data_IF_809314088914
#
_entry.id   IF_809314088914
#
_cell.length_a   1.000
_cell.length_b   1.000
_cell.length_c   1.000
_cell.angle_alpha   90.00
_cell.angle_beta   90.00
_cell.angle_gamma   90.00
#
_symmetry.space_group_name_H-M   'P 1'
#
loop_
_entity.id
_entity.type
_entity.pdbx_description
1 polymer ?
#
# COMPACT_ATOMS: atom_id res chain seq x y z
N UNK A 1 -0.75 -21.53 1.55
CA UNK A 1 -0.17 -20.07 2.80
C UNK A 1 -0.74 -18.73 2.21
N UNK A 2 -1.71 -18.17 3.45
CA UNK A 2 -1.68 -16.89 2.93
C UNK A 2 -1.20 -15.90 4.62
N UNK A 3 -1.23 -14.73 3.58
CA UNK A 3 -0.50 -13.59 4.44
C UNK A 3 -1.61 -11.79 4.27
N UNK A 4 -1.28 -11.49 5.46
CA UNK A 4 -1.97 -9.98 5.36
C UNK A 4 -0.94 -9.21 5.23
N UNK A 5 -1.19 -7.95 4.42
CA UNK A 5 -0.22 -7.12 4.23
C UNK A 5 0.37 -6.50 5.32
N UNK A 6 0.05 -6.38 6.57
CA UNK A 6 0.82 -6.29 7.72
C UNK A 6 1.95 -7.15 8.28
N UNK A 7 1.98 -8.25 7.50
CA UNK A 7 2.99 -9.21 8.04
C UNK A 7 4.07 -9.48 7.12
N UNK A 8 3.78 -8.79 5.79
CA UNK A 8 4.79 -8.74 4.27
C UNK A 8 5.47 -6.99 3.85
N UNK A 9 4.76 -6.03 4.67
CA UNK A 9 5.66 -4.76 4.10
C UNK A 9 5.82 -3.96 5.26
N UNK A 10 6.96 -3.61 5.11
CA UNK A 10 7.20 -2.30 6.40
C UNK A 10 7.37 -1.06 5.45
N UNK A 11 6.89 0.15 6.46
CA UNK A 11 6.90 1.28 5.50
C UNK A 11 7.39 2.38 6.76
N UNK A 12 8.07 3.73 6.84
CA UNK A 12 8.36 4.38 7.55
C UNK A 12 7.21 5.30 7.86
N UNK A 13 7.13 5.92 9.30
CA UNK A 13 6.39 6.16 10.07
C UNK A 13 5.92 7.54 8.68
N UNK A 14 6.68 8.62 8.46
CA UNK A 14 6.35 9.66 7.77
C UNK A 14 5.28 9.14 6.36
N UNK A 15 5.52 7.74 5.70
CA UNK A 15 5.22 7.21 5.18
C UNK A 15 3.34 6.81 4.55
N UNK A 16 3.38 5.76 6.24
CA UNK A 16 2.22 5.30 6.51
C UNK A 16 0.93 5.72 5.95
N UNK A 17 0.49 7.13 6.34
CA UNK A 17 -0.89 7.48 5.79
C UNK A 17 -0.59 7.25 4.06
N UNK A 18 0.53 7.86 3.19
CA UNK A 18 -0.05 7.95 1.88
C UNK A 18 0.15 6.10 1.33
N UNK A 19 0.83 5.34 2.21
CA UNK A 19 0.62 3.92 1.67
C UNK A 19 -0.53 3.70 1.72
N UNK A 20 -1.37 3.65 3.08
CA UNK A 20 -2.53 3.36 3.52
C UNK A 20 -3.36 3.73 2.09
N UNK A 21 -3.80 5.08 1.84
CA UNK A 21 -4.25 5.96 1.61
C UNK A 21 -4.22 5.10 -0.65
N UNK A 22 -2.89 4.78 -0.98
CA UNK A 22 -2.63 4.26 -1.65
C UNK A 22 -3.20 2.92 -1.87
N UNK A 23 -2.88 2.04 -1.08
CA UNK A 23 -3.47 0.75 -1.18
C UNK A 23 -5.22 0.71 -1.20
N UNK A 24 -5.92 1.59 -0.31
CA UNK A 24 -6.92 1.66 -0.27
C UNK A 24 -7.68 0.46 0.48
N UNK A 25 -8.74 -0.03 -0.45
CA UNK A 25 -9.23 -1.62 0.46
C UNK A 25 -8.54 -2.56 -0.18
N UNK A 26 -7.60 -2.61 -0.86
CA UNK A 26 -6.85 -3.67 -1.04
C UNK A 26 -6.02 -3.98 0.64
N UNK A 27 -5.80 -3.45 1.06
CA UNK A 27 -5.10 -3.02 2.26
C UNK A 27 -5.83 -4.61 3.16
N UNK A 28 -7.26 -4.92 2.54
CA UNK A 28 -7.86 -6.17 3.50
C UNK A 28 -7.63 -7.20 2.79
N UNK A 29 -7.31 -7.31 1.59
CA UNK A 29 -6.97 -8.31 0.67
C UNK A 29 -6.09 -9.27 1.37
N UNK A 30 -6.31 -10.72 0.66
CA UNK A 30 -5.46 -11.78 1.48
C UNK A 30 -4.59 -12.34 0.12
N UNK A 31 -3.20 -12.61 0.81
CA UNK A 31 -2.07 -12.86 -0.26
C UNK A 31 -1.83 -14.21 -0.01
N UNK A 32 -1.74 -14.97 -1.20
CA UNK A 32 -1.66 -16.72 -1.11
C UNK A 32 -0.61 -16.55 -2.08
N UNK A 33 -0.16 -18.08 -1.94
CA UNK A 33 1.11 -18.34 -2.99
C UNK A 33 0.59 -18.73 -4.12
N UNK A 34 -0.18 -19.95 -4.33
CA UNK A 34 -1.08 -19.88 -5.66
C UNK A 34 -2.50 -19.45 -5.76
N UNK A 35 -2.91 -19.37 -7.23
CA UNK A 35 -4.36 -19.59 -7.43
C UNK A 35 -4.93 -20.87 -6.99
N UNK A 36 -4.26 -21.75 -6.52
CA UNK A 36 -4.88 -23.03 -6.09
C UNK A 36 -5.42 -23.05 -4.95
N UNK A 37 -4.44 -22.43 -3.66
CA UNK A 37 -4.77 -21.97 -2.67
C UNK A 37 -5.61 -20.95 -2.64
N UNK A 38 -6.29 -19.71 -3.06
CA UNK A 38 -7.37 -18.81 -3.22
C UNK A 38 -8.48 -19.49 -3.69
N UNK A 39 -8.10 -20.90 -4.82
CA UNK A 39 -9.27 -21.48 -5.01
C UNK A 39 -9.99 -22.07 -3.92
N UNK A 40 -9.08 -22.88 -2.71
CA UNK A 40 -9.99 -23.78 -1.66
C UNK A 40 -10.39 -22.63 -0.77
N UNK A 41 -9.54 -21.79 -0.45
CA UNK A 41 -10.21 -20.66 0.19
C UNK A 41 -12.02 -20.49 -0.04
N UNK A 42 -11.64 -19.53 -1.14
CA UNK A 42 -13.18 -19.17 -1.98
C UNK A 42 -14.17 -20.40 -1.80
N UNK A 43 -13.43 -21.90 -2.07
CA UNK A 43 -14.64 -22.49 -2.21
C UNK A 43 -15.58 -22.92 -0.29
N UNK A 44 -14.04 -22.57 0.53
CA UNK A 44 -14.11 -22.93 2.11
C UNK A 44 -15.31 -21.69 2.35
N UNK A 45 -15.23 -20.26 2.08
CA UNK A 45 -16.09 -19.41 2.16
C UNK A 45 -17.29 -19.99 1.60
N UNK A 46 -17.82 -20.06 0.62
CA UNK A 46 -18.84 -20.77 -0.31
C UNK A 46 -19.72 -21.68 0.51
N UNK A 47 -18.90 -22.56 1.03
CA UNK A 47 -19.65 -23.52 1.84
C UNK A 47 -20.39 -23.46 3.05
N UNK A 48 -19.33 -22.43 3.59
CA UNK A 48 -19.39 -21.87 4.80
C UNK A 48 -20.71 -20.80 5.16
N UNK A 49 -20.93 -20.34 4.12
CA UNK A 49 -21.65 -19.24 3.80
C UNK A 49 -20.76 -18.12 4.22
N UNK A 50 -19.67 -17.58 4.47
CA UNK A 50 -18.85 -16.61 5.24
C UNK A 50 -19.30 -15.53 3.73
N UNK A 51 -18.74 -14.12 4.42
CA UNK A 51 -18.79 -13.53 3.51
C UNK A 51 -17.32 -13.40 2.49
N UNK A 52 -17.72 -12.20 1.20
CA UNK A 52 -16.97 -12.25 -0.04
C UNK A 52 -15.57 -11.74 0.47
N UNK A 53 -14.13 -12.47 0.22
CA UNK A 53 -12.80 -11.91 0.52
C UNK A 53 -12.06 -11.63 -0.88
N UNK A 54 -11.04 -11.11 -1.35
CA UNK A 54 -10.40 -10.50 -2.25
C UNK A 54 -8.99 -11.50 -2.14
N UNK A 55 -8.64 -12.21 -2.90
CA UNK A 55 -7.44 -12.95 -2.85
C UNK A 55 -6.36 -12.71 -4.03
N UNK A 56 -4.94 -12.36 -3.22
CA UNK A 56 -3.88 -11.80 -4.48
C UNK A 56 -2.82 -13.02 -4.95
N UNK A 57 -3.49 -14.27 -5.39
CA UNK A 57 -2.30 -15.16 -5.17
C UNK A 57 -0.85 -14.62 -5.95
N UNK A 58 0.24 -15.34 -5.59
CA UNK A 58 1.66 -14.82 -6.10
C UNK A 58 2.02 -14.95 -7.29
N UNK A 59 1.40 -16.63 -7.96
CA UNK A 59 1.72 -16.96 -9.10
C UNK A 59 0.47 -16.29 -10.26
N UNK A 60 -0.20 -15.07 -10.43
CA UNK A 60 -0.85 -14.81 -11.21
C UNK A 60 -1.01 -13.26 -11.14
N UNK A 61 -0.48 -12.78 -10.20
CA UNK A 61 -0.49 -10.61 -9.83
C UNK A 61 0.87 -10.87 -10.92
N UNK A 62 0.70 -10.16 -11.64
CA UNK A 62 2.17 -9.57 -12.45
C UNK A 62 1.43 -7.71 -12.33
N UNK A 63 2.92 -7.21 -12.51
CA UNK A 63 2.65 -5.05 -12.23
C UNK A 63 4.07 -4.83 -12.98
N UNK A 64 3.70 -3.56 -13.08
CA UNK A 64 4.93 -2.74 -13.61
C UNK A 64 5.42 -1.31 -12.50
N UNK A 65 6.57 -1.58 -12.86
CA UNK A 65 7.49 -0.51 -12.63
C UNK A 65 6.50 0.94 -13.07
N UNK A 66 6.73 2.24 -12.03
CA UNK A 66 6.44 3.41 -12.49
C UNK A 66 7.57 3.73 -14.05
N UNK A 67 6.93 3.78 -15.24
CA UNK A 67 7.71 4.48 -16.21
C UNK A 67 7.94 5.47 -16.62
N UNK A 68 7.07 6.47 -16.58
CA UNK A 68 7.49 7.51 -16.51
C UNK A 68 8.14 8.68 -15.88
N UNK A 69 9.77 8.33 -15.97
CA UNK A 69 10.54 9.00 -15.34
C UNK A 69 10.82 10.45 -14.89
N UNK A 70 9.87 11.20 -16.44
CA UNK A 70 10.01 12.80 -16.22
C UNK A 70 9.04 12.82 -15.18
N UNK A 71 8.07 12.51 -15.16
CA UNK A 71 7.21 12.49 -13.72
C UNK A 71 7.70 12.55 -12.37
N UNK A 72 8.45 11.36 -12.35
CA UNK A 72 9.26 11.02 -11.04
C UNK A 72 10.32 12.64 -10.53
N UNK A 73 10.69 13.59 -11.90
CA UNK A 73 11.53 14.38 -11.49
C UNK A 73 11.16 15.71 -11.05
N UNK A 74 9.63 15.87 -11.21
CA UNK A 74 8.80 16.90 -10.85
C UNK A 74 9.32 17.47 -9.30
N UNK A 75 8.93 18.29 -9.35
CA UNK A 75 9.51 19.68 -7.95
C UNK A 75 8.09 18.92 -7.07
N UNK A 76 8.40 18.07 -6.03
CA UNK A 76 7.58 17.69 -4.59
C UNK A 76 6.99 16.72 -4.88
N UNK A 77 8.11 15.16 -5.83
CA UNK A 77 7.65 14.27 -6.06
C UNK A 77 8.71 13.49 -4.79
N UNK A 78 7.90 12.40 -4.38
CA UNK A 78 8.91 11.52 -2.98
C UNK A 78 9.31 10.50 -3.86
N UNK A 79 8.20 10.31 -4.66
CA UNK A 79 8.95 8.83 -5.32
C UNK A 79 7.25 8.05 -5.65
N UNK A 80 7.32 6.80 -6.50
CA UNK A 80 6.71 5.79 -6.95
C UNK A 80 6.46 5.10 -5.88
N UNK A 81 4.63 4.77 -5.24
CA UNK A 81 4.13 4.28 -3.97
C UNK A 81 5.14 2.92 -3.64
N UNK A 82 5.26 1.84 -4.38
CA UNK A 82 6.35 0.73 -4.59
C UNK A 82 7.94 1.07 -4.13
N UNK A 83 7.85 2.50 -4.32
CA UNK A 83 9.69 2.26 -3.66
C UNK A 83 9.60 2.76 -2.41
N UNK A 84 8.70 3.25 -1.97
CA UNK A 84 8.60 3.53 -0.46
C UNK A 84 8.16 3.10 0.34
N UNK A 85 8.22 1.14 0.38
CA UNK A 85 8.01 0.32 1.12
C UNK A 85 8.91 -0.84 0.92
N UNK A 86 9.26 -1.79 2.06
CA UNK A 86 10.15 -2.23 2.56
C UNK A 86 9.77 -3.54 1.97
N UNK A 87 10.00 -4.89 1.59
CA UNK A 87 9.13 -6.49 1.59
C UNK A 87 10.21 -7.01 0.82
N UNK A 88 10.14 -8.24 0.82
CA UNK A 88 10.78 -9.69 0.06
C UNK A 88 10.38 -9.36 -0.96
N UNK A 89 11.12 -9.54 -2.19
CA UNK A 89 11.53 -9.73 -3.48
C UNK A 89 10.41 -10.57 -4.19
N UNK A 90 10.22 -11.50 -3.14
CA UNK A 90 8.89 -12.67 -4.08
C UNK A 90 7.80 -11.71 -3.92
N UNK A 91 7.36 -10.80 -3.10
CA UNK A 91 6.58 -9.68 -3.43
C UNK A 91 6.47 -9.04 -4.34
N UNK A 92 7.79 -8.48 -5.15
CA UNK A 92 7.85 -7.64 -6.01
C UNK A 92 6.72 -7.15 -7.40
N UNK A 93 6.19 -8.31 -8.08
CA UNK A 93 5.17 -8.11 -8.16
C UNK A 93 3.82 -7.47 -8.43
N UNK A 94 3.97 -8.46 -6.99
CA UNK A 94 2.57 -7.83 -6.47
C UNK A 94 2.21 -6.34 -5.74
N UNK A 95 3.32 -5.89 -5.07
CA UNK A 95 3.30 -4.29 -5.23
C UNK A 95 3.82 -3.61 -6.24
N UNK A 96 4.16 -3.64 -7.39
CA UNK A 96 4.74 -3.53 -8.81
C UNK A 96 2.97 -3.22 -8.98
N UNK A 97 2.06 -4.33 -8.72
CA UNK A 97 0.40 -3.89 -9.54
C UNK A 97 -0.47 -3.05 -8.45
N UNK A 98 -0.31 -3.19 -7.10
CA UNK A 98 -0.58 -2.41 -6.28
C UNK A 98 -0.37 -0.89 -5.98
N UNK A 99 1.24 -0.88 -6.19
CA UNK A 99 1.57 0.89 -5.91
C UNK A 99 2.42 1.08 -6.84
N UNK A 100 2.59 0.37 -7.87
CA UNK A 100 4.00 0.91 -9.22
C UNK A 100 3.59 2.10 -10.28
N UNK A 101 1.80 2.68 -9.83
CA UNK A 101 1.63 3.37 -10.80
C UNK A 101 1.06 4.28 -10.01
N UNK A 102 1.21 4.26 -8.72
CA UNK A 102 0.94 5.92 -7.81
C UNK A 102 1.82 6.54 -7.49
N UNK A 103 1.90 7.55 -7.52
CA UNK A 103 2.86 8.85 -7.31
C UNK A 103 2.71 9.32 -5.99
N UNK A 104 3.70 9.21 -5.76
CA UNK A 104 3.42 9.98 -3.72
C UNK A 104 4.03 11.58 -4.21
N UNK A 105 3.47 12.35 -3.17
CA UNK A 105 4.13 13.91 -3.63
C UNK A 105 3.59 14.45 -2.26
N UNK A 106 4.33 15.37 -1.94
CA UNK A 106 4.43 16.32 -0.60
C UNK A 106 3.59 16.82 -0.16
N UNK A 107 2.40 17.42 -0.81
CA UNK A 107 1.32 18.14 -1.15
C UNK A 107 0.70 18.08 -1.56
N UNK A 108 -0.49 19.13 -1.61
CA UNK A 108 -1.92 18.84 -2.37
C UNK A 108 -1.34 19.83 -3.63
N UNK A 109 -0.84 21.50 -3.27
CA UNK A 109 -0.12 22.12 -4.59
C UNK A 109 0.49 21.35 -5.29
N UNK A 110 1.72 20.71 -5.23
CA UNK A 110 2.52 19.97 -6.27
C UNK A 110 1.84 19.17 -6.71
N UNK A 111 0.73 18.12 -6.05
CA UNK A 111 0.03 17.47 -6.54
C UNK A 111 -0.87 17.93 -8.08
N UNK A 112 -1.55 18.75 -7.69
CA UNK A 112 -2.16 19.26 -8.83
C UNK A 112 -1.56 20.10 -10.00
N UNK A 113 -0.60 20.80 -9.44
CA UNK A 113 0.58 20.93 -10.56
C UNK A 113 1.01 20.06 -11.51
N UNK A 114 0.97 18.63 -10.89
CA UNK A 114 1.83 17.66 -11.94
C UNK A 114 0.47 16.65 -12.43
N UNK A 115 -0.67 16.81 -11.81
CA UNK A 115 -2.00 16.42 -12.20
C UNK A 115 -2.23 17.40 -13.84
N UNK A 116 -2.32 18.46 -13.75
CA UNK A 116 -2.42 19.62 -14.64
C UNK A 116 -1.75 19.32 -15.91
N UNK A 117 -0.58 19.17 -15.52
CA UNK A 117 1.00 19.32 -16.08
C UNK A 117 0.61 17.64 -17.55
N UNK A 118 -0.02 16.79 -16.31
CA UNK A 118 0.10 15.42 -17.25
C UNK A 118 -1.23 15.34 -17.58
N UNK A 119 -1.96 15.90 -17.62
CA UNK A 119 -3.63 15.47 -18.10
C UNK A 119 -4.30 14.62 -17.47
N UNK A 120 -4.15 14.61 -15.89
CA UNK A 120 -4.99 13.70 -14.80
C UNK A 120 -4.61 12.15 -15.52
N UNK A 121 -3.31 11.84 -15.90
CA UNK A 121 -3.02 10.69 -16.75
C UNK A 121 -2.45 10.19 -15.00
N UNK A 122 -2.36 10.41 -14.21
CA UNK A 122 -1.60 9.65 -12.87
C UNK A 122 -2.08 9.41 -11.75
N UNK A 123 -2.32 8.51 -11.07
CA UNK A 123 -2.74 8.44 -9.61
C UNK A 123 -1.70 9.14 -8.80
N UNK A 124 -1.86 10.28 -7.95
CA UNK A 124 -1.83 10.62 -6.70
C UNK A 124 -1.73 11.02 -5.34
N UNK A 125 -1.14 10.61 -4.89
CA UNK A 125 -1.16 10.54 -3.66
C UNK A 125 -0.46 11.27 -2.50
N UNK A 126 -0.39 12.27 -1.67
CA UNK A 126 -0.05 13.23 -0.71
C UNK A 126 0.30 12.52 0.54
N UNK A 127 1.26 13.13 1.29
CA UNK A 127 1.85 12.56 2.48
C UNK A 127 0.57 12.35 3.54
N UNK A 128 -0.54 13.14 3.34
CA UNK A 128 -1.22 13.72 4.71
C UNK A 128 -2.33 12.16 4.21
N UNK A 129 -2.24 11.92 3.43
CA UNK A 129 -3.11 10.80 2.63
C UNK A 129 -4.57 11.52 1.66
N UNK A 130 -4.41 12.52 0.81
CA UNK A 130 -5.10 12.76 0.23
C UNK A 130 -4.98 12.02 -1.09
N UNK A 131 -6.04 12.57 -2.20
CA UNK A 131 -5.60 11.87 -3.87
C UNK A 131 -6.23 12.65 -4.27
N UNK A 132 -5.59 12.21 -5.54
CA UNK A 132 -5.71 12.74 -6.87
C UNK A 132 -5.93 11.36 -8.16
N UNK A 133 -7.29 11.47 -8.33
CA UNK A 133 -7.15 10.44 -9.19
C UNK A 133 -7.54 10.64 -10.77
N UNK A 134 -6.82 9.54 -11.43
CA UNK A 134 -6.98 9.52 -12.88
C UNK A 134 -8.43 10.46 -13.36
N UNK A 135 -8.56 11.29 -14.57
CA UNK A 135 -9.81 11.73 -14.74
C UNK A 135 -10.34 12.93 -13.84
N UNK A 136 -9.71 13.06 -12.81
CA UNK A 136 -9.75 14.33 -11.94
C UNK A 136 -10.53 14.75 -10.59
N UNK A 137 -10.68 13.03 -10.35
CA UNK A 137 -11.48 13.15 -8.80
C UNK A 137 -10.67 13.49 -7.68
N UNK A 138 -10.94 13.98 -6.70
CA UNK A 138 -10.26 14.32 -5.66
C UNK A 138 -11.10 13.83 -4.47
N UNK A 139 -10.04 13.27 -3.39
CA UNK A 139 -10.18 12.70 -2.41
C UNK A 139 -9.72 13.29 -1.15
N UNK A 140 -9.97 13.77 0.03
CA UNK A 140 -9.19 13.63 1.48
C UNK A 140 -10.06 13.63 2.60
N UNK A 141 -9.78 14.30 3.32
CA UNK A 141 -10.24 14.64 4.65
C UNK A 141 -9.53 14.93 5.86
N UNK A 142 -10.42 14.72 6.72
CA UNK A 142 -9.62 13.86 7.89
C UNK A 142 -10.05 12.84 8.57
N UNK A 143 -8.94 12.47 8.99
CA UNK A 143 -9.42 10.48 9.32
C UNK A 143 -9.87 10.78 10.62
N UNK A 144 -11.40 10.08 10.72
CA UNK A 144 -12.32 9.86 11.79
C UNK A 144 -11.65 8.89 12.68
N UNK A 145 -10.52 8.06 12.21
CA UNK A 145 -9.95 7.42 13.56
C UNK A 145 -8.43 7.41 13.04
N UNK A 146 -7.89 7.16 13.77
CA UNK A 146 -6.46 6.99 13.59
C UNK A 146 -5.40 5.67 13.32
N UNK A 147 -6.76 4.73 13.57
CA UNK A 147 -6.06 3.58 13.65
C UNK A 147 -5.78 2.75 12.09
N UNK A 148 -4.42 3.13 11.53
CA UNK A 148 -4.18 2.57 10.68
C UNK A 148 -3.11 1.02 10.95
N UNK A 149 -3.70 0.17 10.24
CA UNK A 149 -3.31 -1.28 10.30
C UNK A 149 -1.47 -0.68 10.31
N UNK A 150 -0.97 -0.43 8.93
CA UNK A 150 0.21 -0.59 9.26
C UNK A 150 1.05 0.31 10.27
N UNK A 151 0.47 1.24 11.05
CA UNK A 151 1.26 1.94 11.77
C UNK A 151 0.90 1.38 13.52
N UNK A 152 -0.26 0.31 13.26
CA UNK A 152 -0.21 -0.48 14.63
C UNK A 152 0.82 -2.06 14.80
N UNK A 153 1.18 -2.18 13.09
CA UNK A 153 2.37 -3.24 13.30
C UNK A 153 3.43 -2.89 13.61
N UNK A 154 3.49 -1.74 12.90
CA UNK A 154 5.07 -0.91 13.76
C UNK A 154 5.23 -0.99 14.92
N UNK A 155 4.09 -0.55 15.54
CA UNK A 155 3.93 0.32 16.96
C UNK A 155 4.33 -1.75 17.96
N UNK A 156 3.59 -2.21 17.46
CA UNK A 156 3.82 -3.91 18.12
C UNK A 156 5.28 -3.66 18.28
N UNK A 157 5.87 -3.85 16.71
CA UNK A 157 7.41 -3.89 16.89
C UNK A 157 8.11 -3.32 17.73
N UNK A 158 7.90 -2.15 17.86
CA UNK A 158 8.43 -1.32 18.73
C UNK A 158 8.28 -1.19 19.76
N UNK A 159 7.17 -2.11 20.34
CA UNK A 159 7.42 -2.61 21.92
C UNK A 159 7.89 -3.75 22.03
N UNK A 160 7.67 -5.04 21.50
CA UNK A 160 8.29 -6.28 21.25
C UNK A 160 10.00 -5.74 21.37
N UNK A 161 10.61 -5.00 20.74
CA UNK A 161 11.80 -4.69 20.85
C UNK A 161 12.19 -3.82 22.04
N UNK A 162 11.64 -2.75 22.91
CA UNK A 162 11.71 -2.18 24.17
C UNK A 162 11.81 -3.68 24.75
N UNK A 163 10.65 -4.38 24.73
CA UNK A 163 10.51 -5.57 25.70
C UNK A 163 12.04 -6.53 25.81
N UNK A 164 12.14 -6.79 24.77
CA UNK A 164 13.66 -7.66 24.52
C UNK A 164 14.46 -6.41 24.95
N UNK A 165 14.86 -5.28 25.31
CA UNK A 165 16.13 -4.89 25.46
C UNK A 165 15.84 -4.97 27.25
N UNK A 166 14.50 -4.67 27.72
CA UNK A 166 14.52 -4.90 29.50
C UNK A 166 14.80 -6.10 29.50
N UNK A 167 14.45 -7.55 29.11
CA UNK A 167 14.39 -8.39 29.76
C UNK A 167 15.93 -8.96 28.99
N UNK A 168 17.11 -8.23 28.55
CA UNK A 168 18.45 -8.78 28.60
C UNK A 168 18.82 -7.81 29.49
N UNK A 169 18.58 -6.15 29.96
CA UNK A 169 19.02 -5.73 30.95
C UNK A 169 19.20 -6.99 32.64
N UNK A 170 18.25 -7.19 32.65
CA UNK A 170 17.96 -8.18 33.96
C UNK A 170 19.09 -9.25 34.29
#
# INVERSE_FOLDING_TARGET
>A
MASDFADIIKVEEKYETAIETALGGSIQNIVTDTQKTAKKMIEYLKKNRYGRVTFLPLDAVKGKEFARKEILLEPGVIGAANQLVIYDEVYKDLFASLLGQILVVKDMDAGIKIANKYHHSVRIVTLDGDSLNRGGAMSGGAFKNKSNLLGRSREVEELKKKLDRWTKAI
#
